data_IF_887154355484
#
_entry.id   IF_887154355484
#
_cell.length_a   1.000
_cell.length_b   1.000
_cell.length_c   1.000
_cell.angle_alpha   90.00
_cell.angle_beta   90.00
_cell.angle_gamma   90.00
#
_symmetry.space_group_name_H-M   'P 1'
#
loop_
_entity.id
_entity.type
_entity.pdbx_description
1 polymer ?
#
# COMPACT_ATOMS: atom_id res chain seq x y z
N UNK A 1 6.10 -67.65 14.89
CA UNK A 1 6.26 -66.57 16.21
C UNK A 1 6.83 -65.53 15.18
N UNK A 2 6.95 -65.42 13.77
CA UNK A 2 7.65 -64.38 13.21
C UNK A 2 6.71 -63.77 12.10
N UNK A 3 5.36 -64.14 12.26
CA UNK A 3 4.31 -63.11 11.12
C UNK A 3 3.72 -62.12 12.00
N UNK A 4 4.24 -61.85 13.46
CA UNK A 4 3.74 -60.79 14.07
C UNK A 4 4.55 -59.47 14.02
N UNK A 5 6.01 -60.27 13.94
CA UNK A 5 6.85 -58.80 13.87
C UNK A 5 6.76 -57.47 12.67
N UNK A 6 6.17 -58.55 11.74
CA UNK A 6 6.30 -57.39 10.20
C UNK A 6 5.13 -56.65 9.61
N UNK A 7 4.07 -56.94 10.40
CA UNK A 7 3.09 -56.10 10.48
C UNK A 7 2.90 -54.58 11.09
N UNK A 8 3.86 -54.93 12.31
CA UNK A 8 4.18 -53.35 13.05
C UNK A 8 5.06 -52.52 12.72
N UNK A 9 5.92 -52.99 11.85
CA UNK A 9 6.81 -52.05 11.46
C UNK A 9 6.27 -50.97 9.69
N UNK A 10 5.24 -51.47 9.03
CA UNK A 10 4.68 -51.30 8.16
C UNK A 10 3.46 -49.96 8.52
N UNK A 11 2.88 -50.09 9.72
CA UNK A 11 2.04 -49.31 10.30
C UNK A 11 2.77 -47.92 11.44
N UNK A 12 3.88 -47.54 11.18
CA UNK A 12 4.69 -46.43 11.44
C UNK A 12 5.39 -45.41 10.71
N UNK A 13 4.96 -45.90 9.51
CA UNK A 13 6.04 -44.92 8.17
C UNK A 13 4.68 -43.98 7.54
N UNK A 14 3.62 -44.06 7.64
CA UNK A 14 2.52 -42.91 7.28
C UNK A 14 2.22 -41.88 8.11
N UNK A 15 2.44 -41.64 9.38
CA UNK A 15 2.81 -40.13 9.73
C UNK A 15 3.16 -39.28 10.51
N UNK A 16 4.03 -39.09 9.16
CA UNK A 16 4.84 -37.66 9.42
C UNK A 16 4.99 -37.22 7.99
N UNK A 17 4.31 -36.98 7.50
CA UNK A 17 4.41 -35.64 6.54
C UNK A 17 2.98 -35.10 5.99
N UNK A 18 2.19 -34.19 7.28
CA UNK A 18 1.76 -33.10 7.05
C UNK A 18 1.82 -32.03 8.70
N UNK A 19 2.72 -31.28 8.09
CA UNK A 19 3.72 -29.92 8.86
C UNK A 19 4.48 -28.98 8.29
N UNK A 20 4.86 -28.81 7.16
CA UNK A 20 5.67 -27.50 7.25
C UNK A 20 4.98 -26.07 6.37
N UNK A 21 4.00 -26.18 5.94
CA UNK A 21 3.33 -25.06 5.05
C UNK A 21 3.41 -23.61 6.09
N UNK A 22 3.23 -23.82 7.45
CA UNK A 22 2.55 -22.49 8.54
C UNK A 22 3.95 -21.55 8.59
N UNK A 23 4.96 -22.93 8.91
CA UNK A 23 6.00 -21.72 9.72
C UNK A 23 6.84 -20.50 8.79
N UNK A 24 6.75 -21.31 7.59
CA UNK A 24 7.55 -20.19 6.98
C UNK A 24 6.98 -18.55 6.10
N UNK A 25 6.07 -18.04 6.40
CA UNK A 25 5.78 -17.13 5.98
C UNK A 25 5.71 -16.32 6.88
N UNK A 26 5.75 -16.44 8.31
CA UNK A 26 6.46 -16.21 9.67
C UNK A 26 7.90 -16.19 9.22
N UNK A 27 8.81 -16.95 8.35
CA UNK A 27 10.33 -17.01 8.83
C UNK A 27 10.79 -15.65 7.52
N UNK A 28 10.17 -15.73 6.51
CA UNK A 28 10.60 -14.30 5.75
C UNK A 28 10.12 -13.10 6.48
N UNK A 29 9.49 -12.94 7.31
CA UNK A 29 9.43 -11.79 7.58
C UNK A 29 10.62 -11.68 9.11
N UNK A 30 11.10 -12.88 9.47
CA UNK A 30 12.26 -12.44 11.25
C UNK A 30 13.17 -11.97 10.34
N UNK A 31 13.92 -12.22 9.18
CA UNK A 31 15.12 -11.87 8.99
C UNK A 31 15.59 -10.25 8.66
N UNK A 32 14.21 -9.25 9.06
CA UNK A 32 14.43 -8.11 9.43
C UNK A 32 14.97 -8.29 10.79
N UNK A 33 16.66 -8.37 11.28
CA UNK A 33 17.11 -8.60 12.41
C UNK A 33 16.02 -7.85 13.51
N UNK A 34 15.54 -8.72 14.56
CA UNK A 34 15.09 -8.30 15.76
C UNK A 34 16.33 -7.24 16.41
N UNK A 35 16.41 -6.21 15.79
CA UNK A 35 16.99 -5.03 16.18
C UNK A 35 16.41 -4.37 18.25
N UNK A 36 16.81 -4.59 18.82
CA UNK A 36 15.77 -4.22 19.90
C UNK A 36 16.16 -2.35 19.49
N UNK A 37 14.70 -2.71 18.77
CA UNK A 37 14.53 -1.24 18.14
C UNK A 37 13.73 -0.82 19.50
N UNK A 38 14.68 0.13 19.95
CA UNK A 38 13.76 1.33 21.25
C UNK A 38 12.19 2.24 19.85
N UNK A 39 11.57 2.10 20.74
CA UNK A 39 10.36 2.43 19.79
C UNK A 39 10.55 3.63 19.26
N UNK A 40 11.26 4.25 18.36
CA UNK A 40 11.14 5.09 17.37
C UNK A 40 9.88 6.08 17.08
N UNK A 41 9.80 6.87 17.98
CA UNK A 41 8.81 8.68 17.87
C UNK A 41 9.09 8.85 16.77
N UNK A 42 7.90 9.13 15.52
CA UNK A 42 8.18 9.84 14.51
C UNK A 42 8.39 11.45 14.61
N UNK A 43 8.73 12.11 14.99
CA UNK A 43 8.95 13.77 15.08
C UNK A 43 8.20 14.27 13.47
N UNK A 44 7.22 15.31 14.27
CA UNK A 44 6.20 16.31 13.60
C UNK A 44 7.34 17.29 12.77
N UNK A 45 6.99 16.95 11.05
CA UNK A 45 7.40 18.30 10.50
C UNK A 45 8.73 17.37 9.64
N UNK A 46 8.96 15.98 10.37
CA UNK A 46 10.65 14.96 9.84
C UNK A 46 10.05 14.13 9.49
N UNK A 47 10.22 13.46 8.12
CA UNK A 47 10.40 12.43 7.12
C UNK A 47 11.54 10.84 9.09
N UNK A 48 10.64 10.47 9.10
CA UNK A 48 11.05 8.93 10.23
C UNK A 48 12.08 7.98 9.07
N UNK A 49 13.09 7.13 9.56
CA UNK A 49 14.09 6.74 9.29
C UNK A 49 13.57 5.27 8.78
N UNK A 50 13.26 5.04 7.21
CA UNK A 50 12.20 3.25 7.15
C UNK A 50 12.80 2.48 8.00
N UNK A 51 14.28 2.22 8.16
CA UNK A 51 14.41 0.89 8.66
C UNK A 51 14.19 0.69 10.63
N UNK A 52 13.68 2.26 11.01
CA UNK A 52 13.06 1.76 12.53
C UNK A 52 11.67 1.52 12.43
N UNK A 53 10.83 1.37 11.49
CA UNK A 53 9.75 0.71 11.07
C UNK A 53 9.56 -0.83 11.58
N UNK A 54 8.46 -1.07 12.49
CA UNK A 54 8.30 -2.13 12.66
C UNK A 54 7.73 -3.10 11.41
N UNK A 55 7.62 -3.66 10.94
CA UNK A 55 7.06 -4.57 10.28
C UNK A 55 5.47 -5.25 10.56
N UNK A 56 4.50 -4.83 10.18
CA UNK A 56 3.16 -6.25 10.15
C UNK A 56 2.62 -6.20 9.05
N UNK A 57 1.79 -7.50 9.00
CA UNK A 57 1.29 -7.73 7.60
C UNK A 57 -0.59 -8.45 8.31
N UNK A 58 -0.98 -8.78 7.42
CA UNK A 58 -2.77 -9.01 7.63
C UNK A 58 -3.48 -8.50 6.51
N UNK A 59 -4.70 -9.45 6.80
CA UNK A 59 -5.90 -8.59 5.63
C UNK A 59 -6.45 -7.20 6.10
N UNK A 60 -6.25 -6.70 4.84
CA UNK A 60 -7.10 -5.17 5.11
C UNK A 60 -8.89 -5.36 5.53
N UNK A 61 -9.09 -5.07 6.72
CA UNK A 61 -10.49 -5.23 6.94
C UNK A 61 -11.80 -4.00 7.62
N UNK A 62 -10.73 -2.84 7.68
CA UNK A 62 -11.86 -1.40 7.83
C UNK A 62 -10.84 -0.67 6.72
N UNK A 63 -11.67 0.43 6.29
CA UNK A 63 -11.07 1.80 5.48
C UNK A 63 -12.01 2.74 6.00
N UNK A 64 -11.42 4.07 6.54
CA UNK A 64 -11.77 5.28 6.31
C UNK A 64 -10.47 6.01 5.36
N UNK A 65 -10.92 6.19 3.95
CA UNK A 65 -10.14 7.16 3.29
C UNK A 65 -9.75 8.61 3.65
N UNK A 66 -10.99 9.09 4.55
CA UNK A 66 -11.19 10.50 4.45
C UNK A 66 -10.08 10.98 5.51
N UNK A 67 -9.70 10.04 6.75
CA UNK A 67 -8.83 10.34 7.81
C UNK A 67 -7.67 9.56 7.63
N UNK A 68 -7.67 9.14 6.34
CA UNK A 68 -6.46 8.11 6.29
C UNK A 68 -5.55 7.02 7.26
N UNK A 69 -7.09 6.31 8.06
CA UNK A 69 -7.06 5.56 8.70
C UNK A 69 -7.28 3.98 8.16
N UNK A 70 -7.12 3.14 8.63
CA UNK A 70 -7.66 1.59 8.44
C UNK A 70 -7.21 0.99 9.79
N UNK A 71 -7.97 -0.55 9.24
CA UNK A 71 -7.47 -1.51 10.12
C UNK A 71 -6.84 -2.86 9.47
N UNK A 72 -6.10 -3.50 10.02
CA UNK A 72 -5.85 -5.08 9.20
C UNK A 72 -6.39 -6.09 10.38
N UNK A 73 -6.60 -7.09 10.02
CA UNK A 73 -6.32 -8.23 10.90
C UNK A 73 -5.27 -9.19 10.80
N UNK A 74 -4.43 -9.21 11.53
CA UNK A 74 -3.03 -9.82 11.71
C UNK A 74 -3.02 -11.03 11.62
N UNK A 75 -1.90 -11.67 10.89
CA UNK A 75 -1.80 -12.91 10.65
C UNK A 75 -1.80 -14.32 12.16
N UNK A 76 -0.97 -13.33 13.33
CA UNK A 76 -0.41 -14.04 14.28
C UNK A 76 -1.83 -13.93 15.18
N UNK A 77 -3.47 -12.97 15.29
CA UNK A 77 -4.08 -12.67 15.97
C UNK A 77 -5.01 -13.80 14.95
N UNK A 78 -5.34 -15.01 15.25
CA UNK A 78 -6.39 -16.10 14.63
C UNK A 78 -7.92 -15.39 15.45
N UNK A 79 -8.40 -15.23 14.18
CA UNK A 79 -10.13 -14.69 14.74
C UNK A 79 -10.18 -14.45 15.90
N UNK A 80 -10.05 -14.26 16.80
CA UNK A 80 -10.35 -13.90 18.46
C UNK A 80 -9.84 -12.28 18.36
N UNK A 81 -8.93 -12.14 18.00
CA UNK A 81 -8.45 -10.53 18.38
C UNK A 81 -8.66 -9.91 17.85
N UNK A 82 -8.71 -8.29 18.12
CA UNK A 82 -9.19 -7.36 17.92
C UNK A 82 -8.05 -7.02 15.85
N UNK A 83 -9.15 -6.26 15.58
CA UNK A 83 -7.97 -5.88 14.39
C UNK A 83 -7.22 -5.04 14.91
N UNK A 84 -6.19 -4.89 14.26
CA UNK A 84 -4.99 -3.64 14.74
C UNK A 84 -5.44 -2.60 13.71
N UNK A 85 -5.87 -1.13 14.35
CA UNK A 85 -6.21 0.02 13.54
C UNK A 85 -4.92 0.89 13.78
N UNK A 86 -5.01 1.39 12.72
CA UNK A 86 -3.76 1.88 11.74
C UNK A 86 -4.39 3.64 11.62
N UNK A 87 -3.31 4.46 11.81
CA UNK A 87 -3.67 5.84 10.75
C UNK A 87 -2.03 5.74 9.51
N UNK A 88 -2.61 6.62 8.94
CA UNK A 88 -0.89 6.79 7.54
C UNK A 88 -0.23 7.76 8.12
N UNK A 89 0.89 8.19 8.54
CA UNK A 89 1.89 9.36 8.08
C UNK A 89 1.75 9.99 7.38
N UNK A 90 1.89 11.60 7.01
CA UNK A 90 1.27 12.37 6.12
C UNK A 90 2.18 11.96 4.74
N UNK A 91 3.56 11.59 4.82
CA UNK A 91 3.96 10.90 3.88
C UNK A 91 4.00 9.26 3.42
N UNK A 92 3.09 8.84 4.05
CA UNK A 92 3.10 7.38 4.06
C UNK A 92 2.25 7.26 2.85
N UNK A 93 3.36 6.20 2.04
CA UNK A 93 3.39 5.61 0.83
C UNK A 93 2.19 4.45 0.81
N UNK A 94 1.16 4.15 -0.27
CA UNK A 94 0.47 3.38 -0.21
C UNK A 94 0.57 3.04 -1.56
N UNK A 95 0.90 1.29 -1.94
CA UNK A 95 0.85 0.70 -3.28
C UNK A 95 -0.16 -0.30 -3.68
N UNK A 96 -0.65 -0.20 -4.23
CA UNK A 96 -1.68 -1.12 -5.06
C UNK A 96 -1.11 -1.70 -6.32
N UNK A 97 -1.24 -3.20 -7.09
CA UNK A 97 -0.84 -3.44 -8.31
C UNK A 97 1.01 -2.83 -8.80
N UNK A 98 1.51 -2.64 -8.20
CA UNK A 98 2.65 -2.37 -8.47
C UNK A 98 2.87 -0.52 -8.70
N UNK A 99 2.62 -0.09 -8.61
CA UNK A 99 2.33 1.42 -8.34
C UNK A 99 1.85 2.06 -7.29
N UNK A 100 1.61 3.75 -7.31
CA UNK A 100 1.04 4.46 -6.00
C UNK A 100 -0.32 4.07 -5.85
N UNK A 101 -0.77 4.37 -4.85
CA UNK A 101 -2.08 3.79 -4.68
C UNK A 101 -2.38 5.14 -3.27
N UNK A 102 -4.11 5.16 -3.36
CA UNK A 102 -4.29 5.61 -2.14
C UNK A 102 -4.93 4.50 -1.38
N UNK A 103 -5.33 4.74 0.28
CA UNK A 103 -5.73 4.09 0.83
C UNK A 103 -7.00 3.10 0.46
N UNK A 104 -7.71 3.88 -0.40
CA UNK A 104 -9.22 3.49 -0.99
C UNK A 104 -8.77 2.79 -1.72
N UNK A 105 -7.87 2.87 -3.01
CA UNK A 105 -7.74 2.18 -4.09
C UNK A 105 -7.42 0.41 -3.85
N UNK A 106 -6.92 -0.29 -2.34
CA UNK A 106 -6.65 -0.98 -1.96
C UNK A 106 -8.41 -1.81 -1.58
N UNK A 107 -8.79 -2.95 -1.96
CA UNK A 107 -9.82 -3.89 -1.38
C UNK A 107 -9.96 -4.36 -0.60
N UNK A 108 -11.05 -4.14 0.35
CA UNK A 108 -11.35 -5.07 1.37
C UNK A 108 -10.97 -6.39 1.72
N UNK A 109 -10.09 -7.12 2.30
CA UNK A 109 -9.63 -8.30 2.11
C UNK A 109 -8.53 -8.87 1.84
N UNK A 110 -7.69 -7.45 1.05
CA UNK A 110 -6.40 -8.07 0.55
C UNK A 110 -5.32 -7.73 1.43
N UNK A 111 -4.49 -8.95 1.25
CA UNK A 111 -3.55 -8.88 2.16
C UNK A 111 -2.19 -8.15 1.69
N UNK A 112 -2.39 -7.28 2.91
CA UNK A 112 -1.18 -6.18 2.66
C UNK A 112 -0.15 -6.22 3.82
N UNK A 113 0.97 -5.97 3.55
CA UNK A 113 2.21 -5.43 4.07
C UNK A 113 2.58 -4.29 4.62
N UNK A 114 2.85 -3.90 5.48
CA UNK A 114 2.93 -2.57 6.36
C UNK A 114 3.93 -2.42 7.12
N UNK A 115 5.03 -1.00 7.03
CA UNK A 115 6.14 -0.82 8.15
C UNK A 115 5.38 0.54 8.99
N UNK A 116 5.29 0.43 9.98
CA UNK A 116 4.45 1.43 11.62
C UNK A 116 5.55 1.71 12.26
N UNK A 117 5.35 2.69 12.80
CA UNK A 117 5.93 3.63 14.32
C UNK A 117 4.82 3.66 14.96
N UNK A 118 5.49 3.92 16.16
CA UNK A 118 4.32 4.44 17.50
C UNK A 118 3.86 5.86 17.32
N UNK A 119 2.18 6.41 17.79
CA UNK A 119 1.96 7.55 17.15
C UNK A 119 3.42 8.61 17.45
N UNK A 120 3.23 9.86 16.54
CA UNK A 120 3.85 10.86 16.68
C UNK A 120 3.43 11.74 17.58
N UNK A 121 4.63 12.29 18.53
CA UNK A 121 4.07 12.82 19.66
C UNK A 121 2.97 14.36 19.45
N UNK A 122 1.46 13.75 20.22
CA UNK A 122 0.41 14.77 20.01
C UNK A 122 -0.54 14.09 18.93
N UNK A 123 -0.51 12.95 18.60
CA UNK A 123 -1.07 12.25 18.06
C UNK A 123 -1.91 10.92 18.68
N UNK A 124 -1.20 10.60 19.86
CA UNK A 124 -1.79 9.31 20.44
C UNK A 124 -2.81 9.07 20.04
N UNK A 125 -4.00 9.83 20.35
CA UNK A 125 -5.30 9.65 20.62
C UNK A 125 -6.08 9.80 18.87
N UNK A 126 -5.59 9.62 18.02
CA UNK A 126 -5.58 9.61 16.64
C UNK A 126 -6.39 8.05 16.13
N UNK A 127 -5.64 7.49 16.79
CA UNK A 127 -6.26 5.84 16.93
C UNK A 127 -7.09 5.58 18.88
N UNK A 128 -8.35 5.29 18.60
CA UNK A 128 -8.99 5.01 19.73
C UNK A 128 -8.36 4.28 20.81
N UNK A 129 -8.32 3.87 21.98
CA UNK A 129 -7.70 2.94 22.59
C UNK A 129 -8.77 1.58 22.18
N UNK A 130 -7.95 -0.02 22.38
CA UNK A 130 -8.82 -0.97 22.29
C UNK A 130 -9.72 -0.90 23.81
N UNK A 131 -10.99 -2.05 23.85
CA UNK A 131 -11.61 -1.81 24.94
C UNK A 131 -10.72 -2.54 25.62
N UNK A 132 -11.23 -2.83 26.98
CA UNK A 132 -10.04 -3.23 28.50
C UNK A 132 -10.02 -4.77 28.01
N UNK A 133 -11.11 -5.25 27.35
CA UNK A 133 -10.89 -6.83 27.32
C UNK A 133 -9.96 -7.39 25.96
N UNK A 134 -9.88 -6.18 25.18
CA UNK A 134 -8.96 -6.66 24.19
C UNK A 134 -7.21 -5.86 24.14
N UNK A 135 -7.49 -5.08 25.50
CA UNK A 135 -5.60 -4.31 25.50
C UNK A 135 -4.57 -5.39 25.65
N UNK A 136 -4.62 -6.41 25.63
CA UNK A 136 -3.67 -7.33 25.68
C UNK A 136 -3.30 -7.65 24.48
N UNK A 137 -4.36 -7.36 23.63
CA UNK A 137 -3.70 -7.45 22.10
C UNK A 137 -3.20 -6.25 21.44
N UNK A 138 -2.95 -4.96 22.26
CA UNK A 138 -2.43 -3.75 21.52
C UNK A 138 -1.01 -3.58 20.99
N UNK A 139 -0.78 -3.18 20.09
CA UNK A 139 0.10 -2.92 18.96
C UNK A 139 0.33 -1.88 19.25
N UNK A 140 1.63 -1.21 19.85
CA UNK A 140 1.88 0.46 20.19
C UNK A 140 2.58 1.06 18.58
N UNK A 141 2.43 0.03 18.03
CA UNK A 141 3.09 0.54 16.53
C UNK A 141 1.86 0.38 15.61
N UNK A 142 1.28 2.10 15.47
CA UNK A 142 0.11 1.99 14.71
C UNK A 142 -0.05 2.97 13.79
N UNK A 143 1.03 3.97 13.27
CA UNK A 143 1.15 4.82 12.44
C UNK A 143 2.00 4.15 11.29
N UNK A 144 1.55 4.17 10.69
CA UNK A 144 1.73 2.73 8.95
C UNK A 144 2.67 4.69 8.30
N UNK A 145 3.82 4.39 7.33
CA UNK A 145 4.55 4.69 6.69
C UNK A 145 4.86 4.20 5.53
N UNK A 146 4.42 2.99 5.08
CA UNK A 146 4.39 2.05 3.95
C UNK A 146 3.19 1.31 4.17
N UNK A 147 2.27 1.09 2.98
CA UNK A 147 1.04 -0.06 2.82
C UNK A 147 1.85 -0.85 1.47
N UNK A 148 1.43 -2.16 0.97
CA UNK A 148 1.78 -2.19 0.25
C UNK A 148 1.07 -3.64 0.29
N UNK A 149 0.54 -4.16 -1.28
CA UNK A 149 -0.12 -5.40 -1.54
C UNK A 149 0.71 -6.20 -2.04
N UNK A 150 0.49 -8.16 -1.61
CA UNK A 150 1.98 -8.85 -1.70
C UNK A 150 2.09 -8.66 -3.67
N UNK A 151 1.55 -7.92 -4.60
CA UNK A 151 1.91 -7.61 -5.74
C UNK A 151 2.92 -6.93 -5.52
N UNK A 152 2.58 -5.72 -4.83
CA UNK A 152 3.68 -4.53 -4.97
C UNK A 152 5.03 -5.04 -3.72
N UNK A 153 4.82 -5.42 -3.00
CA UNK A 153 5.68 -5.77 -1.93
C UNK A 153 6.73 -6.77 -2.73
N UNK A 154 6.40 -7.79 -3.21
CA UNK A 154 7.62 -8.44 -3.78
C UNK A 154 8.01 -8.35 -5.49
N UNK A 155 6.79 -8.05 -6.31
CA UNK A 155 7.98 -7.15 -7.03
C UNK A 155 9.32 -5.51 -6.83
N UNK A 156 8.52 -4.87 -5.62
CA UNK A 156 9.65 -4.18 -5.03
C UNK A 156 10.85 -5.13 -5.16
N UNK A 157 10.88 -6.10 -4.42
CA UNK A 157 11.81 -6.98 -4.13
C UNK A 157 12.44 -8.37 -4.60
N UNK A 158 12.04 -7.79 -6.61
CA UNK A 158 12.60 -8.58 -7.28
C UNK A 158 11.52 -10.07 -7.51
N UNK A 159 10.96 -10.30 -6.27
CA UNK A 159 9.97 -11.44 -6.56
C UNK A 159 9.06 -11.59 -7.49
N UNK A 160 8.78 -12.70 -8.03
CA UNK A 160 7.44 -13.64 -8.66
C UNK A 160 7.31 -14.80 -7.93
N UNK A 161 6.02 -15.69 -8.55
CA UNK A 161 5.95 -17.07 -8.33
C UNK A 161 5.65 -17.83 -9.11
N UNK A 162 6.67 -18.99 -9.05
CA UNK A 162 6.54 -20.03 -10.39
C UNK A 162 5.68 -21.26 -9.94
N UNK A 163 4.44 -21.64 -10.52
CA UNK A 163 3.41 -22.46 -10.29
C UNK A 163 4.26 -24.00 -10.69
N UNK A 164 4.15 -24.79 -9.68
CA UNK A 164 4.27 -25.67 -9.31
C UNK A 164 3.65 -27.14 -9.62
N UNK A 165 2.62 -26.77 -8.84
CA UNK A 165 1.29 -27.97 -9.06
C UNK A 165 -0.11 -27.34 -8.97
N UNK A 166 -1.08 -27.72 -9.84
CA UNK A 166 -2.37 -27.40 -10.00
C UNK A 166 -3.22 -28.99 -9.15
N UNK A 167 -3.70 -28.62 -7.86
CA UNK A 167 -4.93 -29.47 -8.08
C UNK A 167 -6.40 -28.92 -7.93
N UNK A 168 -7.08 -29.40 -8.76
CA UNK A 168 -8.22 -28.92 -9.21
C UNK A 168 -9.09 -29.73 -8.50
N UNK A 169 -9.20 -30.54 -7.79
CA UNK A 169 -10.04 -31.45 -7.43
C UNK A 169 -10.46 -30.67 -5.71
N UNK A 170 -9.19 -30.56 -5.20
CA UNK A 170 -9.46 -29.48 -3.88
C UNK A 170 -8.82 -27.94 -4.06
N UNK A 171 -9.04 -27.52 -5.03
CA UNK A 171 -9.23 -26.07 -5.07
C UNK A 171 -7.84 -25.45 -4.94
N UNK A 172 -6.16 -26.00 -5.06
CA UNK A 172 -5.40 -25.10 -4.79
C UNK A 172 -4.51 -25.56 -5.47
N UNK A 173 -3.31 -24.68 -5.52
CA UNK A 173 -2.13 -24.03 -6.07
C UNK A 173 -0.62 -24.03 -5.92
N UNK A 174 0.23 -25.02 -5.68
CA UNK A 174 1.78 -24.83 -5.17
C UNK A 174 2.20 -24.14 -6.22
N UNK A 175 2.78 -23.05 -5.66
CA UNK A 175 3.66 -22.49 -6.28
C UNK A 175 4.84 -21.90 -5.21
N UNK A 176 6.27 -21.52 -5.69
CA UNK A 176 7.50 -21.00 -5.14
C UNK A 176 7.89 -20.40 -5.32
N UNK A 177 8.48 -19.46 -4.81
CA UNK A 177 9.35 -18.22 -5.07
C UNK A 177 10.44 -18.03 -6.08
N UNK A 178 10.45 -17.10 -7.24
CA UNK A 178 10.96 -16.96 -8.44
C UNK A 178 11.62 -15.47 -7.97
N UNK A 179 12.96 -15.58 -8.51
CA UNK A 179 13.39 -13.94 -9.16
C UNK A 179 14.80 -14.59 -8.29
N UNK A 180 15.59 -12.92 -7.85
CA UNK A 180 16.83 -12.53 -8.03
C UNK A 180 17.45 -13.21 -6.05
N UNK A 181 16.17 -13.10 -5.22
CA UNK A 181 16.33 -13.21 -3.80
C UNK A 181 15.50 -13.94 -3.00
N UNK A 182 16.04 -15.49 -3.80
CA UNK A 182 15.64 -16.87 -3.29
C UNK A 182 16.54 -16.75 -1.52
N UNK A 183 16.06 -16.11 -0.50
CA UNK A 183 16.80 -16.55 0.35
C UNK A 183 17.65 -18.38 0.57
N UNK A 184 18.59 -18.46 0.80
CA UNK A 184 19.13 -19.76 0.69
C UNK A 184 18.64 -20.36 1.57
N UNK A 185 18.20 -21.48 0.51
CA UNK A 185 17.80 -23.25 1.22
C UNK A 185 16.51 -23.46 1.68
N UNK A 186 15.56 -22.60 1.05
CA UNK A 186 13.72 -22.68 1.35
C UNK A 186 13.16 -22.77 -0.14
N UNK A 187 13.30 -24.00 -0.81
CA UNK A 187 12.52 -24.34 -1.88
C UNK A 187 11.49 -25.24 -1.55
N UNK A 188 10.59 -24.73 -0.62
CA UNK A 188 9.35 -25.47 -0.12
C UNK A 188 7.93 -25.01 -0.78
N UNK A 189 7.12 -25.49 -1.51
CA UNK A 189 6.23 -24.77 -2.03
C UNK A 189 5.42 -24.09 -1.19
N UNK A 190 4.50 -23.25 -1.16
CA UNK A 190 3.64 -22.58 -1.00
C UNK A 190 2.40 -23.33 -1.07
N UNK A 191 1.34 -23.73 -0.56
CA UNK A 191 0.08 -23.97 -1.17
C UNK A 191 -1.14 -22.85 -0.62
N UNK A 192 -1.43 -22.27 -2.06
CA UNK A 192 -2.88 -21.73 -1.84
C UNK A 192 -4.29 -22.19 -2.12
N UNK A 193 -5.17 -22.03 -1.74
CA UNK A 193 -6.72 -22.06 -1.98
C UNK A 193 -6.91 -20.72 -3.11
N UNK A 194 -7.23 -21.69 -4.06
CA UNK A 194 -8.31 -20.88 -5.17
C UNK A 194 -9.22 -21.35 -5.86
N UNK A 195 -10.49 -19.98 -5.84
CA UNK A 195 -12.21 -20.88 -5.86
C UNK A 195 -12.61 -19.64 -6.67
N UNK A 196 -13.63 -20.00 -6.95
CA UNK A 196 -14.53 -19.15 -8.02
C UNK A 196 -14.67 -17.81 -7.66
N UNK A 197 -13.75 -17.20 -6.31
CA UNK A 197 -13.90 -15.43 -6.68
C UNK A 197 -12.31 -15.27 -7.49
N UNK A 198 -11.43 -16.38 -7.09
CA UNK A 198 -10.23 -16.15 -7.90
C UNK A 198 -10.09 -15.48 -8.86
N UNK A 199 -9.32 -14.40 -9.12
CA UNK A 199 -9.33 -13.39 -10.41
C UNK A 199 -7.97 -14.05 -11.06
N UNK A 200 -8.12 -14.48 -12.56
CA UNK A 200 -7.09 -15.07 -13.18
C UNK A 200 -6.82 -14.00 -14.22
N UNK A 201 -5.59 -13.65 -14.24
CA UNK A 201 -5.41 -12.13 -15.38
C UNK A 201 -4.40 -13.11 -16.43
N UNK A 202 -5.05 -12.82 -17.80
CA UNK A 202 -3.93 -12.85 -18.66
C UNK A 202 -4.29 -12.28 -20.27
N UNK A 203 -3.62 -11.09 -20.64
CA UNK A 203 -3.64 -10.79 -21.91
C UNK A 203 -4.54 -9.58 -21.48
N UNK A 204 -4.37 -9.07 -20.29
CA UNK A 204 -5.61 -8.01 -19.87
C UNK A 204 -7.22 -8.61 -19.87
N UNK A 205 -7.21 -9.51 -19.36
CA UNK A 205 -8.83 -10.03 -19.53
C UNK A 205 -8.91 -11.08 -18.41
N UNK A 206 -10.30 -11.69 -18.03
CA UNK A 206 -10.61 -12.42 -16.96
C UNK A 206 -10.20 -13.76 -17.96
N UNK A 207 -9.39 -14.73 -17.10
CA UNK A 207 -9.46 -16.36 -17.68
C UNK A 207 -9.85 -16.85 -16.99
N UNK A 208 -9.31 -18.48 -17.43
CA UNK A 208 -9.74 -19.73 -16.24
C UNK A 208 -8.95 -20.46 -15.89
N UNK A 209 -8.63 -21.39 -14.69
CA UNK A 209 -7.93 -22.06 -14.13
C UNK A 209 -7.26 -22.43 -15.24
N UNK A 210 -8.13 -23.47 -16.24
CA UNK A 210 -7.52 -23.92 -17.34
C UNK A 210 -6.09 -23.62 -17.71
N UNK A 211 -5.94 -21.98 -17.68
CA UNK A 211 -4.88 -21.46 -18.32
C UNK A 211 -3.84 -21.55 -17.56
N UNK A 212 -3.54 -21.62 -16.75
CA UNK A 212 -2.38 -21.76 -15.98
C UNK A 212 -1.66 -22.76 -16.07
N UNK A 213 -0.51 -22.62 -15.98
CA UNK A 213 0.35 -23.80 -16.41
C UNK A 213 1.24 -23.82 -15.10
N UNK A 214 1.65 -25.28 -15.52
CA UNK A 214 3.17 -25.85 -14.18
C UNK A 214 3.98 -25.39 -15.01
N UNK A 215 4.73 -24.74 -14.53
CA UNK A 215 6.14 -23.77 -14.70
C UNK A 215 6.18 -22.64 -14.94
N UNK A 216 4.78 -21.75 -15.23
CA UNK A 216 4.50 -20.55 -15.67
C UNK A 216 4.93 -19.47 -14.48
N UNK A 217 5.54 -18.35 -14.51
CA UNK A 217 5.87 -17.28 -13.46
C UNK A 217 4.57 -16.72 -13.26
N UNK A 218 4.64 -15.98 -12.24
CA UNK A 218 2.94 -15.15 -11.65
C UNK A 218 3.42 -14.13 -11.08
N UNK A 219 2.80 -13.46 -10.43
CA UNK A 219 2.09 -12.27 -9.47
C UNK A 219 1.04 -12.78 -9.45
N UNK A 220 0.67 -12.38 -7.43
CA UNK A 220 -0.50 -12.84 -7.06
C UNK A 220 -0.83 -12.05 -5.83
N UNK A 221 -2.28 -11.50 -6.04
CA UNK A 221 -2.59 -10.86 -4.53
C UNK A 221 -3.01 -12.27 -3.48
N UNK A 222 -2.93 -12.41 -2.11
CA UNK A 222 -3.53 -12.88 -1.20
C UNK A 222 -4.69 -12.83 -0.76
N UNK A 223 -5.85 -13.29 0.08
CA UNK A 223 -6.31 -12.97 0.60
C UNK A 223 -7.31 -14.00 1.71
N UNK A 224 -7.95 -13.34 3.02
CA UNK A 224 -8.58 -14.21 3.81
C UNK A 224 -9.95 -14.32 3.47
N UNK A 225 -10.64 -13.46 2.97
CA UNK A 225 -11.78 -12.94 2.47
C UNK A 225 -12.87 -14.48 2.08
N UNK A 226 -11.91 -15.11 1.21
CA UNK A 226 -12.30 -16.28 0.86
C UNK A 226 -12.56 -17.04 1.63
N UNK A 227 -11.56 -17.48 2.51
CA UNK A 227 -11.33 -18.46 3.86
C UNK A 227 -11.67 -18.34 5.29
N UNK A 228 -12.87 -17.64 5.33
CA UNK A 228 -12.90 -17.03 6.52
C UNK A 228 -13.23 -18.11 7.78
N UNK A 229 -12.42 -18.30 8.15
CA UNK A 229 -12.77 -19.36 9.37
C UNK A 229 -11.27 -20.48 9.23
N UNK A 230 -10.40 -20.15 8.21
CA UNK A 230 -9.16 -21.01 8.07
C UNK A 230 -8.19 -20.47 8.21
N UNK A 231 -7.03 -20.87 8.59
CA UNK A 231 -5.80 -20.69 8.49
C UNK A 231 -4.84 -19.96 7.63
N UNK A 232 -5.25 -20.91 6.40
CA UNK A 232 -4.57 -20.16 5.38
C UNK A 232 -5.13 -19.41 4.24
N UNK A 233 -4.26 -18.28 3.96
CA UNK A 233 -4.83 -17.49 2.27
C UNK A 233 -4.80 -18.57 1.49
N UNK A 234 -6.25 -17.81 0.56
CA UNK A 234 -6.67 -17.77 -0.92
C UNK A 234 -6.07 -17.13 -1.25
N UNK A 235 -6.19 -16.95 -2.98
CA UNK A 235 -5.90 -15.95 -3.75
C UNK A 235 -6.59 -15.09 -4.43
N UNK A 236 -6.89 -14.24 -4.19
CA UNK A 236 -7.74 -12.93 -4.74
C UNK A 236 -7.68 -12.88 -5.82
N UNK A 237 -6.37 -12.59 -6.55
CA UNK A 237 -5.53 -12.25 -8.14
C UNK A 237 -4.49 -13.14 -8.36
N UNK A 238 -4.49 -13.30 -9.67
CA UNK A 238 -3.28 -14.00 -10.20
C UNK A 238 -3.01 -13.28 -11.59
N UNK A 239 -2.03 -12.76 -11.93
CA UNK A 239 -1.78 -12.41 -13.20
C UNK A 239 -0.78 -13.77 -13.82
N UNK A 240 -0.97 -13.92 -15.18
CA UNK A 240 0.06 -15.05 -15.51
C UNK A 240 0.74 -14.56 -16.82
N UNK A 241 0.77 -13.35 -16.96
CA UNK A 241 1.97 -12.72 -17.99
C UNK A 241 2.03 -11.36 -17.77
N UNK A 242 3.15 -10.89 -18.50
CA UNK A 242 3.55 -9.07 -18.45
C UNK A 242 2.93 -8.25 -18.81
N UNK A 243 2.00 -8.98 -19.55
CA UNK A 243 1.09 -8.08 -20.60
C UNK A 243 0.03 -7.60 -19.29
N UNK A 244 -0.67 -8.39 -19.06
CA UNK A 244 -1.23 -8.18 -17.60
C UNK A 244 -1.26 -7.96 -16.61
N UNK A 245 0.38 -7.90 -16.27
CA UNK A 245 1.35 -7.12 -14.96
C UNK A 245 1.29 -5.65 -15.36
N UNK A 246 1.96 -5.43 -16.38
CA UNK A 246 1.93 -4.01 -17.01
C UNK A 246 0.56 -2.95 -16.75
N UNK A 247 -0.37 -3.94 -17.39
CA UNK A 247 -1.76 -3.00 -17.28
C UNK A 247 -2.26 -2.85 -15.92
N UNK A 248 -2.46 -3.79 -14.96
CA UNK A 248 -2.53 -3.26 -14.05
C UNK A 248 -1.78 -2.62 -13.00
N UNK A 249 -1.10 -2.82 -13.01
CA UNK A 249 -0.38 -1.39 -12.89
C UNK A 249 0.05 0.16 -13.15
N UNK A 250 -0.30 -0.07 -14.56
CA UNK A 250 -0.57 1.25 -15.34
C UNK A 250 -1.87 1.79 -15.13
N UNK A 251 -2.92 0.88 -14.92
CA UNK A 251 -4.26 1.14 -14.55
C UNK A 251 -4.03 1.91 -13.08
N UNK A 252 -3.49 1.46 -12.61
CA UNK A 252 -3.43 1.78 -11.02
C UNK A 252 -2.45 3.52 -10.73
N UNK A 253 -1.99 3.45 -11.71
CA UNK A 253 -0.71 4.83 -11.76
C UNK A 253 -1.67 5.44 -12.49
N UNK A 254 -2.39 5.15 -13.44
CA UNK A 254 -3.20 6.75 -14.10
C UNK A 254 -4.44 6.87 -12.95
N UNK A 255 -4.94 5.99 -12.37
CA UNK A 255 -6.01 6.19 -11.35
C UNK A 255 -5.41 7.37 -10.31
N UNK A 256 -4.20 6.81 -9.56
CA UNK A 256 -3.21 7.56 -8.38
C UNK A 256 -3.20 9.05 -9.05
N UNK A 257 -2.73 8.92 -10.38
CA UNK A 257 -2.19 10.28 -10.91
C UNK A 257 -3.26 11.52 -11.35
N UNK A 258 -4.64 10.87 -11.16
CA UNK A 258 -5.97 11.50 -11.49
C UNK A 258 -6.58 11.70 -10.15
N UNK A 259 -6.28 11.15 -9.22
CA UNK A 259 -6.63 11.23 -7.25
C UNK A 259 -5.33 12.66 -7.33
N UNK A 260 -4.69 12.60 -7.30
CA UNK A 260 -3.57 13.70 -7.40
C UNK A 260 -3.40 15.01 -7.79
N UNK A 261 -3.86 14.82 -9.02
CA UNK A 261 -4.23 16.10 -9.70
C UNK A 261 -5.53 16.70 -9.64
N UNK A 262 -6.61 16.16 -9.03
CA UNK A 262 -7.90 16.14 -8.03
C UNK A 262 -7.89 17.23 -6.58
N UNK A 263 -6.66 16.78 -6.00
CA UNK A 263 -6.62 16.89 -4.63
C UNK A 263 -5.24 17.21 -4.57
N UNK A 264 -4.22 17.82 -5.40
CA UNK A 264 -3.26 17.88 -5.41
C UNK A 264 -2.26 17.46 -4.83
N UNK A 265 -1.00 17.79 -5.55
CA UNK A 265 0.26 17.03 -4.62
C UNK A 265 0.62 17.35 -3.13
N UNK A 266 1.05 16.51 -2.01
CA UNK A 266 0.87 16.69 -0.52
C UNK A 266 2.20 17.47 -0.85
N UNK A 267 2.63 17.91 0.85
CA UNK A 267 4.06 18.37 1.06
C UNK A 267 3.97 19.28 2.36
N UNK A 268 5.26 19.77 2.74
CA UNK A 268 4.77 19.91 4.14
C UNK A 268 5.99 21.30 4.19
N UNK A 269 5.34 22.54 4.73
CA UNK A 269 6.47 23.62 5.13
C UNK A 269 8.08 23.24 6.02
N UNK A 270 8.60 23.57 4.86
CA UNK A 270 9.89 23.66 5.71
C UNK A 270 10.14 24.83 6.56
N UNK A 271 10.09 25.70 5.87
CA UNK A 271 10.54 27.50 6.61
C UNK A 271 9.58 28.42 6.30
N UNK A 272 9.61 29.68 6.52
CA UNK A 272 8.90 30.18 6.27
C UNK A 272 10.07 31.75 6.11
N UNK A 273 10.11 32.65 5.27
CA UNK A 273 10.89 33.76 5.59
C UNK A 273 10.23 35.36 5.04
N UNK A 274 9.12 35.67 6.11
CA UNK A 274 8.75 36.69 5.92
C UNK A 274 9.28 37.86 5.50
N UNK A 275 8.29 38.55 4.41
CA UNK A 275 8.35 40.10 4.22
C UNK A 275 7.48 40.88 4.94
N UNK A 276 8.45 42.05 4.59
CA UNK A 276 7.15 43.36 5.13
C UNK A 276 5.52 43.21 4.06
N UNK A 277 4.83 43.67 4.92
CA UNK A 277 3.64 44.04 4.47
C UNK A 277 2.82 42.45 4.18
N UNK A 278 3.31 41.55 4.57
CA UNK A 278 2.42 40.21 4.60
C UNK A 278 2.98 39.18 3.91
N UNK A 279 4.23 39.48 2.94
CA UNK A 279 4.43 38.73 1.87
C UNK A 279 5.29 37.41 2.76
N UNK A 280 5.83 36.97 1.60
CA UNK A 280 7.28 36.00 2.31
C UNK A 280 7.83 34.95 1.11
N UNK A 281 8.67 34.04 1.30
CA UNK A 281 8.86 32.77 0.57
C UNK A 281 8.82 31.71 1.55
N UNK A 282 7.97 30.91 1.21
CA UNK A 282 8.02 29.25 1.63
C UNK A 282 9.01 28.10 1.19
N UNK A 283 9.57 27.51 1.97
CA UNK A 283 10.16 26.70 1.16
C UNK A 283 9.29 25.70 1.82
N UNK A 284 9.41 24.41 1.30
CA UNK A 284 8.39 23.32 1.35
C UNK A 284 8.99 22.06 0.23
N UNK A 285 9.03 20.50 0.66
CA UNK A 285 9.02 19.48 0.61
C UNK A 285 7.96 18.66 0.23
N UNK A 286 7.71 18.54 -1.01
CA UNK A 286 6.97 17.89 -1.80
C UNK A 286 6.81 16.10 -0.54
N UNK A 287 5.85 15.68 -0.89
CA UNK A 287 5.94 14.15 -0.29
C UNK A 287 5.88 13.26 -1.31
N UNK A 288 5.99 11.90 -1.41
CA UNK A 288 5.74 10.71 -2.62
C UNK A 288 4.88 10.82 -3.65
N UNK A 289 5.37 11.78 -4.75
CA UNK A 289 3.83 12.65 -6.10
C UNK A 289 4.84 11.98 -7.10
N UNK A 290 3.97 11.50 -7.71
CA UNK A 290 3.84 11.21 -9.40
C UNK A 290 4.98 12.22 -10.26
N UNK A 291 6.10 11.36 -10.67
CA UNK A 291 7.06 12.33 -11.28
C UNK A 291 6.13 13.10 -12.53
N UNK A 292 5.29 13.19 -13.14
CA UNK A 292 4.77 13.56 -14.41
C UNK A 292 4.16 14.54 -13.81
N UNK A 293 3.60 14.71 -12.42
CA UNK A 293 3.29 16.07 -11.70
C UNK A 293 4.45 17.12 -11.44
N UNK A 294 5.64 16.38 -10.82
CA UNK A 294 6.50 16.97 -10.78
C UNK A 294 7.33 18.03 -11.54
N UNK A 295 7.26 16.99 -12.75
CA UNK A 295 7.54 18.25 -13.86
C UNK A 295 6.58 18.95 -14.25
N UNK A 296 5.59 18.93 -14.22
CA UNK A 296 4.69 19.82 -14.65
C UNK A 296 4.77 21.10 -14.23
N UNK A 297 4.80 20.78 -12.57
CA UNK A 297 5.41 21.99 -11.72
C UNK A 297 6.39 23.14 -11.93
N UNK A 298 7.42 21.95 -12.63
CA UNK A 298 8.97 22.76 -12.70
C UNK A 298 8.70 23.47 -14.07
N UNK A 299 7.80 23.10 -14.91
CA UNK A 299 7.19 23.95 -16.15
C UNK A 299 6.86 25.40 -15.97
N UNK A 300 6.25 25.72 -14.87
CA UNK A 300 5.34 26.45 -14.09
C UNK A 300 6.58 27.57 -13.66
N UNK A 301 7.65 28.02 -14.24
CA UNK A 301 8.44 28.86 -13.52
C UNK A 301 7.96 30.41 -13.41
N UNK A 302 7.02 30.71 -14.74
CA UNK A 302 6.52 32.30 -14.47
C UNK A 302 5.01 31.89 -14.17
N UNK A 303 4.79 31.00 -14.00
CA UNK A 303 3.01 30.43 -13.82
C UNK A 303 3.04 30.39 -12.28
N UNK A 304 1.31 30.30 -11.84
CA UNK A 304 1.22 30.74 -10.22
C UNK A 304 0.99 29.40 -10.02
N UNK A 305 1.55 29.07 -8.47
CA UNK A 305 1.44 27.87 -7.89
C UNK A 305 0.28 28.30 -6.73
N UNK A 306 -0.42 27.27 -6.75
CA UNK A 306 -1.35 27.35 -6.14
C UNK A 306 -1.04 26.14 -4.66
N UNK A 307 -1.02 27.02 -3.45
CA UNK A 307 -0.60 26.54 -2.30
C UNK A 307 -1.92 26.18 -0.99
N UNK A 308 -2.24 25.69 -0.76
CA UNK A 308 -3.48 25.32 0.40
C UNK A 308 -2.75 24.34 1.71
N UNK A 309 -3.19 25.01 2.48
CA UNK A 309 -3.10 24.92 4.06
C UNK A 309 -4.08 23.12 3.92
N UNK A 310 -3.31 22.17 3.90
CA UNK A 310 -3.65 20.99 4.18
C UNK A 310 -4.35 20.33 5.56
N UNK A 311 -5.64 20.09 5.76
CA UNK A 311 -5.59 18.87 6.59
C UNK A 311 -5.41 17.82 6.48
N UNK A 312 -5.49 17.20 8.02
CA UNK A 312 -4.88 15.73 7.46
C UNK A 312 -6.15 14.88 7.21
N UNK A 313 -7.04 15.71 7.17
CA UNK A 313 -8.73 14.66 6.58
C UNK A 313 -8.19 15.25 4.87
N UNK A 314 -8.36 14.20 4.05
CA UNK A 314 -8.38 14.51 2.66
C UNK A 314 -9.93 15.13 2.10
N UNK A 315 -9.72 16.17 2.06
CA UNK A 315 -10.92 17.07 1.09
C UNK A 315 -11.05 17.30 0.09
N UNK A 316 -12.42 16.36 -0.40
CA UNK A 316 -12.63 17.12 -2.23
C UNK A 316 -12.62 18.18 -2.64
N UNK A 317 -12.64 19.04 -1.71
CA UNK A 317 -13.00 20.72 -2.28
C UNK A 317 -12.02 21.37 -1.12
N UNK A 318 -11.04 21.92 -2.10
CA UNK A 318 -10.50 23.16 -1.38
C UNK A 318 -10.89 24.74 -1.94
N UNK A 319 -11.27 25.35 -0.79
CA UNK A 319 -11.92 26.62 -0.81
C UNK A 319 -11.08 27.87 -1.24
N UNK A 320 -11.33 28.86 -1.86
CA UNK A 320 -10.31 29.53 -1.88
C UNK A 320 -9.94 30.75 -1.20
N UNK A 321 -10.79 30.13 0.15
CA UNK A 321 -9.57 31.46 0.96
C UNK A 321 -8.62 30.50 1.69
N UNK A 322 -8.64 29.06 1.35
CA UNK A 322 -8.14 28.24 2.07
C UNK A 322 -6.61 28.09 0.92
N UNK A 323 -6.44 29.02 0.05
CA UNK A 323 -5.40 28.91 -0.60
C UNK A 323 -4.43 30.34 -0.71
N UNK A 324 -3.58 29.92 -1.27
CA UNK A 324 -2.70 31.27 -2.07
C UNK A 324 -1.68 30.87 -3.26
N UNK A 325 -1.55 32.14 -3.99
CA UNK A 325 -0.80 31.59 -5.12
C UNK A 325 0.54 31.96 -5.16
N UNK A 326 1.02 31.68 -5.50
CA UNK A 326 2.97 32.20 -5.32
C UNK A 326 3.66 31.71 -6.88
N UNK A 327 4.86 32.42 -7.09
CA UNK A 327 5.58 32.29 -8.10
C UNK A 327 6.80 31.54 -7.43
N UNK A 328 6.98 30.40 -8.33
CA UNK A 328 8.12 29.49 -8.20
C UNK A 328 9.95 30.40 -8.18
N UNK A 329 10.07 30.52 -7.17
CA UNK A 329 11.60 31.18 -6.94
C UNK A 329 12.70 30.52 -7.45
N UNK A 330 12.46 29.01 -6.71
CA UNK A 330 13.87 28.12 -6.75
C UNK A 330 12.74 26.39 -6.88
N UNK A 331 13.62 25.73 -7.58
CA UNK A 331 13.66 24.16 -7.72
C UNK A 331 14.81 23.48 -7.36
N UNK A 332 14.44 22.56 -6.07
CA UNK A 332 15.96 21.91 -5.65
C UNK A 332 15.45 20.52 -5.23
N UNK A 333 16.82 19.61 -6.22
CA UNK A 333 16.16 18.61 -6.22
C UNK A 333 17.46 17.63 -4.90
N UNK A 334 17.02 17.12 -3.95
CA UNK A 334 17.42 16.39 -2.63
C UNK A 334 17.97 14.87 -3.04
N UNK A 335 19.34 15.28 -2.75
CA UNK A 335 19.84 14.03 -3.21
C UNK A 335 20.16 12.95 -1.80
N UNK A 336 19.76 11.94 -2.61
CA UNK A 336 19.41 10.49 -1.73
C UNK A 336 18.20 11.04 -0.55
N UNK A 337 16.90 11.38 -1.47
CA UNK A 337 15.89 11.84 -0.48
C UNK A 337 15.29 10.87 0.33
N UNK A 338 15.18 11.13 1.91
CA UNK A 338 14.38 9.72 2.91
C UNK A 338 13.19 9.51 2.00
N UNK A 339 12.92 8.56 2.82
CA UNK A 339 11.59 7.58 2.56
C UNK A 339 9.97 8.69 2.37
N UNK A 340 9.38 8.77 1.62
CA UNK A 340 8.41 9.24 1.65
C UNK A 340 8.33 10.69 1.33
N UNK A 341 9.70 11.02 0.59
CA UNK A 341 9.89 12.36 -0.07
C UNK A 341 9.75 12.41 -1.25
N UNK A 342 9.39 13.08 -2.32
CA UNK A 342 9.54 12.84 -3.58
C UNK A 342 10.68 13.21 -4.34
N UNK A 343 11.61 13.76 -3.17
CA UNK A 343 12.98 14.43 -3.69
C UNK A 343 13.12 15.45 -4.34
N UNK A 344 11.89 16.56 -4.07
CA UNK A 344 11.81 17.89 -4.66
C UNK A 344 11.60 18.59 -3.51
N UNK A 345 11.99 19.75 -3.41
CA UNK A 345 12.02 21.31 -2.46
C UNK A 345 11.95 22.23 -3.04
N UNK A 346 10.57 22.88 -3.09
CA UNK A 346 10.00 24.06 -3.43
C UNK A 346 10.36 25.30 -2.71
N UNK A 347 10.83 26.29 -3.18
CA UNK A 347 10.54 28.01 -2.70
C UNK A 347 9.96 28.50 -3.71
N UNK A 348 8.85 28.93 -3.07
CA UNK A 348 7.78 29.89 -3.74
C UNK A 348 7.80 31.27 -3.00
N UNK A 349 7.32 32.18 -3.39
CA UNK A 349 7.10 33.57 -3.25
C UNK A 349 5.60 33.58 -3.65
N UNK A 350 5.45 34.25 -2.01
CA UNK A 350 4.11 34.82 -1.66
C UNK A 350 3.84 36.52 -1.57
N UNK A 351 2.59 37.16 -2.41
CA UNK A 351 2.99 37.96 -2.06
C UNK A 351 1.88 38.33 -0.97
N UNK A 352 1.31 37.61 -0.51
CA UNK A 352 0.49 37.64 0.81
C UNK A 352 0.34 36.43 1.74
N UNK A 353 0.70 35.75 2.61
CA UNK A 353 1.06 34.44 3.52
C UNK A 353 -0.29 34.11 4.04
N UNK A 354 -0.91 33.25 4.16
CA UNK A 354 -2.13 32.35 4.90
C UNK A 354 -1.60 32.62 6.03
N UNK A 355 -2.16 33.18 7.39
CA UNK A 355 -1.61 32.63 8.70
C UNK A 355 -1.92 31.25 9.02
N UNK A 356 -2.47 30.40 8.28
CA UNK A 356 -2.18 28.82 8.82
C UNK A 356 -0.83 28.16 8.05
N UNK A 357 -0.34 28.97 7.15
CA UNK A 357 1.31 28.17 6.64
C UNK A 357 2.12 28.67 8.42
N UNK A 358 2.47 27.60 8.44
CA UNK A 358 3.79 27.02 9.76
C UNK A 358 4.81 25.48 9.63
N UNK A 359 5.92 26.19 9.88
CA UNK A 359 6.25 25.33 9.34
C UNK A 359 6.68 23.84 10.10
N UNK A 360 6.66 22.51 9.23
CA UNK A 360 6.33 21.93 9.83
C UNK A 360 4.18 21.28 9.49
N UNK A 361 3.81 22.01 8.75
CA UNK A 361 2.36 21.94 8.85
C UNK A 361 2.13 21.63 7.18
N UNK A 362 1.34 20.67 7.24
CA UNK A 362 0.85 19.80 5.79
C UNK A 362 0.41 20.91 4.57
N UNK A 363 0.76 20.90 3.34
CA UNK A 363 0.22 21.85 2.47
C UNK A 363 0.05 20.73 1.20
N UNK A 364 -0.97 21.65 0.42
CA UNK A 364 -1.09 20.81 -0.96
C UNK A 364 -0.89 21.99 -1.99
N UNK A 365 -0.20 21.42 -3.22
CA UNK A 365 0.14 22.25 -4.36
C UNK A 365 0.09 21.77 -5.44
N UNK A 366 -0.65 22.73 -6.36
CA UNK A 366 -0.54 22.63 -7.47
C UNK A 366 -0.55 23.62 -8.22
N UNK A 367 -0.36 23.27 -9.74
CA UNK A 367 0.08 23.81 -10.76
C UNK A 367 -1.39 24.48 -11.38
N UNK A 368 -1.34 25.87 -11.88
CA UNK A 368 -2.45 26.17 -12.69
C UNK A 368 -2.70 25.73 -13.78
N UNK A 369 -1.83 25.49 -14.29
CA UNK A 369 -2.03 24.27 -15.62
C UNK A 369 -1.96 23.17 -15.59
N UNK A 370 -2.16 22.25 -14.46
CA UNK A 370 -2.88 20.88 -14.36
C UNK A 370 -3.83 20.44 -15.38
N UNK A 371 -3.75 20.27 -16.66
CA UNK A 371 -4.70 19.63 -17.30
C UNK A 371 -5.66 18.79 -16.73
N UNK A 372 -7.02 19.09 -16.82
CA UNK A 372 -7.61 17.87 -16.28
C UNK A 372 -7.49 16.33 -17.47
N UNK A 373 -7.19 15.52 -16.87
CA UNK A 373 -7.26 14.45 -17.56
C UNK A 373 -8.47 13.95 -17.98
N UNK A 374 -9.05 13.48 -18.94
CA UNK A 374 -9.71 12.80 -18.86
C UNK A 374 -10.08 11.18 -18.94
N UNK A 375 -10.85 10.61 -18.32
CA UNK A 375 -11.22 9.53 -17.91
C UNK A 375 -10.95 8.96 -19.14
N UNK A 376 -9.74 7.60 -19.30
CA UNK A 376 -9.91 7.10 -20.40
C UNK A 376 -10.91 6.30 -21.16
N UNK A 377 -11.24 6.08 -22.67
CA UNK A 377 -12.37 5.66 -23.28
C UNK A 377 -13.05 4.47 -22.02
N UNK A 378 -11.95 3.35 -22.08
CA UNK A 378 -12.12 1.81 -21.80
C UNK A 378 -12.80 2.10 -20.43
N UNK A 379 -12.59 3.05 -19.73
CA UNK A 379 -13.34 3.62 -18.12
C UNK A 379 -14.15 4.25 -18.09
N UNK A 380 -14.55 5.01 -19.40
CA UNK A 380 -15.84 5.90 -19.30
C UNK A 380 -17.17 5.08 -19.18
N UNK A 381 -18.11 4.88 -18.33
CA UNK A 381 -19.37 4.51 -18.50
C UNK A 381 -20.58 5.47 -19.20
N UNK A 382 -20.63 5.00 -20.15
CA UNK A 382 -21.28 5.69 -21.55
C UNK A 382 -22.70 5.66 -21.25
N UNK A 383 -23.00 4.23 -20.42
CA UNK A 383 -24.57 4.40 -20.17
C UNK A 383 -24.66 3.60 -18.79
N UNK A 384 -26.44 3.60 -18.70
CA UNK A 384 -27.23 3.75 -17.75
C UNK A 384 -26.85 1.64 -17.33
N UNK A 385 -26.70 0.90 -18.37
CA UNK A 385 -26.47 -0.59 -18.44
C UNK A 385 -25.31 -1.32 -18.09
N UNK A 386 -24.36 -0.03 -18.94
CA UNK A 386 -22.50 -0.26 -18.65
C UNK A 386 -22.28 0.23 -16.90
N UNK A 387 -23.09 1.50 -16.73
CA UNK A 387 -23.12 1.54 -15.38
C UNK A 387 -23.80 0.60 -14.41
N UNK A 388 -24.57 -0.18 -14.55
CA UNK A 388 -25.49 -1.41 -13.83
C UNK A 388 -24.49 -2.37 -13.75
N UNK A 389 -24.37 -2.93 -14.82
CA UNK A 389 -22.92 -3.67 -14.98
C UNK A 389 -21.33 -3.62 -14.38
N UNK A 390 -21.19 -2.09 -14.78
CA UNK A 390 -20.08 -2.11 -13.84
C UNK A 390 -19.79 -2.27 -12.15
N UNK A 391 -21.00 -1.47 -11.74
CA UNK A 391 -21.45 -2.00 -10.25
C UNK A 391 -21.49 -3.07 -9.94
N UNK A 392 -22.12 -4.18 -11.12
CA UNK A 392 -22.46 -5.65 -9.98
C UNK A 392 -21.25 -6.17 -10.44
N UNK A 393 -19.94 -6.09 -11.43
CA UNK A 393 -18.87 -6.60 -11.32
C UNK A 393 -17.61 -5.92 -10.64
N UNK A 394 -18.27 -4.56 -9.53
CA UNK A 394 -17.40 -4.01 -8.45
C UNK A 394 -17.62 -4.30 -7.19
N UNK A 395 -18.98 -5.21 -6.93
CA UNK A 395 -19.73 -5.67 -5.89
C UNK A 395 -19.27 -6.96 -5.75
N UNK A 396 -18.03 -7.55 -5.63
CA UNK A 396 -18.24 -9.04 -4.67
C UNK A 396 -18.16 -9.07 -3.21
N UNK A 397 -19.13 -9.29 -2.75
CA UNK A 397 -19.55 -8.98 -1.45
C UNK A 397 -18.75 -10.01 -0.57
#
# INVERSE_FOLDING_TARGET
MKAVQDVLARTMMTTQQLLPGIALIAMMASTAAAQDATDYVPDPGKFAPFAKARYLSGELVYLDPVNRRGAIRMQDNYWSGPAHYFALLPYATVRYNGAHAELRDVPLGTHVHGYFFVPPKGEEETIPPLPDEHKKFAVPHNHAISLEDDFSFYQRQGQSWKVVAIDVENEKINVEPAGTKTQDGINTPYTFDIDARTRIWKDRRLSDLADIKIGTTVQLNLTWAANWGQKEFGIGDIWLDDVSRNFATEMQRRRHLRYERDHWAPGWIDKIEPFDFGGGIVTLTLFDVDRELIKDLRRDKDERIAVAVAEKTLRTWIHRSDRKFAKLVEWKEIKDPPFGSSGVQLRLQFVELLSGYKAGRCVRVKSENWKWVSVPPEERITSREEQEQGARMVLPF
#
